data_IF_501540721551
#
_entry.id   IF_501540721551
#
_cell.length_a   1.000
_cell.length_b   1.000
_cell.length_c   1.000
_cell.angle_alpha   90.00
_cell.angle_beta   90.00
_cell.angle_gamma   90.00
#
_symmetry.space_group_name_H-M   'P 1'
#
loop_
_entity.id
_entity.type
_entity.pdbx_description
1 polymer ?
#
# COMPACT_ATOMS: atom_id res chain seq x y z
N UNK A 1 18.79 -6.89 0.40
CA UNK A 1 17.60 -5.81 -0.09
C UNK A 1 17.14 -5.68 -1.48
N UNK A 2 15.97 -5.97 -1.67
CA UNK A 2 15.96 -6.11 -3.24
C UNK A 2 15.85 -4.23 -3.45
N UNK A 3 17.03 -3.86 -4.43
CA UNK A 3 16.69 -2.36 -4.34
C UNK A 3 16.19 -2.40 -5.92
N UNK A 4 14.95 -1.66 -6.70
CA UNK A 4 14.94 -1.19 -7.93
C UNK A 4 16.08 -0.71 -8.48
N UNK A 5 16.60 -1.52 -9.14
CA UNK A 5 17.79 -1.27 -10.12
C UNK A 5 17.39 -0.53 -11.50
N UNK A 6 18.81 -0.21 -12.09
CA UNK A 6 18.46 0.35 -13.83
C UNK A 6 18.04 -0.53 -14.78
N UNK A 7 18.80 -1.96 -14.37
CA UNK A 7 18.40 -3.67 -15.07
C UNK A 7 17.18 -3.85 -15.08
N UNK A 8 16.29 -3.53 -13.73
CA UNK A 8 15.06 -3.87 -13.58
C UNK A 8 14.06 -3.03 -13.90
N UNK A 9 14.19 -1.60 -14.31
CA UNK A 9 13.50 -0.77 -14.52
C UNK A 9 13.67 -0.90 -16.21
N UNK A 10 14.42 -1.16 -16.86
CA UNK A 10 14.97 -1.15 -18.23
C UNK A 10 14.07 -2.36 -18.41
N UNK A 11 14.49 -3.02 -17.86
CA UNK A 11 13.40 -5.14 -18.20
C UNK A 11 11.80 -4.70 -18.23
N UNK A 12 11.47 -3.93 -17.01
CA UNK A 12 10.00 -3.38 -17.09
C UNK A 12 9.78 -2.70 -17.86
N UNK A 13 10.30 -1.52 -18.54
CA UNK A 13 9.84 -0.67 -19.74
C UNK A 13 9.53 -1.50 -21.03
N UNK A 14 11.19 -2.89 -21.61
CA UNK A 14 10.72 -3.45 -22.86
C UNK A 14 9.71 -4.54 -22.72
N UNK A 15 9.06 -4.91 -20.85
CA UNK A 15 7.82 -5.63 -20.82
C UNK A 15 6.68 -4.85 -21.20
N UNK A 16 6.59 -3.97 -20.67
CA UNK A 16 5.27 -2.87 -21.05
C UNK A 16 5.24 -2.61 -21.70
N UNK A 17 6.47 -2.53 -22.99
CA UNK A 17 5.74 -1.67 -24.35
C UNK A 17 5.64 -3.17 -25.43
N UNK A 18 5.38 -4.64 -24.49
CA UNK A 18 5.05 -5.29 -25.20
C UNK A 18 3.61 -6.11 -24.68
N UNK A 19 3.12 -4.97 -24.11
CA UNK A 19 1.82 -5.32 -23.20
C UNK A 19 0.86 -4.74 -24.34
N UNK A 20 -0.29 -5.83 -24.48
CA UNK A 20 -1.33 -5.21 -25.05
C UNK A 20 -2.70 -4.52 -23.99
N UNK A 21 -3.32 -4.08 -24.26
CA UNK A 21 -4.12 -2.70 -23.65
C UNK A 21 -4.66 -3.45 -22.46
N UNK A 22 -5.21 -5.26 -23.43
CA UNK A 22 -5.88 -6.09 -22.14
C UNK A 22 -4.95 -6.14 -20.79
N UNK A 23 -3.78 -6.52 -21.29
CA UNK A 23 -3.07 -7.16 -20.53
C UNK A 23 -2.67 -5.95 -19.29
N UNK A 24 -2.21 -4.70 -19.67
CA UNK A 24 -2.04 -3.60 -19.09
C UNK A 24 -3.15 -3.29 -18.01
N UNK A 25 -4.18 -3.08 -18.67
CA UNK A 25 -5.62 -3.25 -17.59
C UNK A 25 -5.53 -4.08 -16.63
N UNK A 26 -5.27 -5.71 -16.78
CA UNK A 26 -4.99 -6.48 -15.64
C UNK A 26 -4.51 -6.26 -14.87
N UNK A 27 -3.37 -5.74 -15.12
CA UNK A 27 -2.15 -5.61 -14.01
C UNK A 27 -2.48 -4.46 -13.48
N UNK A 28 -3.26 -3.34 -13.58
CA UNK A 28 -3.67 -2.42 -12.51
C UNK A 28 -4.77 -2.13 -11.36
N UNK A 29 -5.41 -3.55 -11.63
CA UNK A 29 -6.69 -3.76 -10.92
C UNK A 29 -6.45 -5.72 -9.95
N UNK A 30 -7.40 -5.27 -9.05
CA UNK A 30 -7.11 -6.51 -8.73
C UNK A 30 -8.07 -7.51 -9.47
N UNK A 31 -7.45 -8.94 -9.44
CA UNK A 31 -8.34 -9.88 -10.35
C UNK A 31 -8.59 -11.02 -9.14
N UNK A 32 -8.55 -10.89 -7.66
CA UNK A 32 -9.02 -11.57 -6.30
C UNK A 32 -8.79 -10.44 -5.38
N UNK A 33 -9.19 -10.87 -3.94
CA UNK A 33 -9.33 -9.87 -2.92
C UNK A 33 -7.53 -9.28 -2.70
N UNK A 34 -6.93 -10.43 -2.54
CA UNK A 34 -5.44 -9.78 -2.17
C UNK A 34 -4.61 -10.05 -4.01
N UNK A 35 -4.70 -10.05 -4.40
CA UNK A 35 -4.28 -10.00 -5.59
C UNK A 35 -4.32 -9.38 -7.00
N UNK A 36 -3.66 -8.33 -8.09
CA UNK A 36 -3.66 -8.23 -9.00
C UNK A 36 -3.87 -9.23 -10.70
N UNK A 37 -4.09 -9.08 -11.39
CA UNK A 37 -4.01 -9.73 -12.75
C UNK A 37 -2.24 -9.79 -13.07
N UNK A 38 -2.12 -10.33 -14.23
CA UNK A 38 -0.95 -10.95 -14.71
C UNK A 38 -1.13 -11.08 -16.25
N UNK A 39 0.09 -11.17 -16.79
CA UNK A 39 0.42 -11.07 -18.24
C UNK A 39 1.34 -12.54 -18.51
N UNK A 40 0.62 -13.73 -18.44
CA UNK A 40 1.06 -14.92 -18.28
C UNK A 40 1.77 -14.96 -19.54
N UNK A 41 1.50 -14.79 -20.80
CA UNK A 41 2.06 -14.67 -21.86
C UNK A 41 3.58 -13.91 -22.09
N UNK A 42 3.72 -13.39 -21.28
CA UNK A 42 5.17 -12.40 -21.16
C UNK A 42 5.90 -13.22 -19.81
N UNK A 43 4.90 -14.30 -19.49
CA UNK A 43 5.61 -14.58 -17.73
C UNK A 43 5.48 -13.22 -16.87
N UNK A 44 4.64 -12.54 -16.48
CA UNK A 44 4.53 -11.48 -15.49
C UNK A 44 3.24 -12.30 -14.81
N UNK A 45 3.61 -12.48 -13.90
CA UNK A 45 2.75 -13.42 -12.38
C UNK A 45 2.06 -12.23 -11.90
N UNK A 46 0.84 -12.50 -11.31
CA UNK A 46 0.01 -11.83 -10.59
C UNK A 46 0.92 -11.24 -9.17
N UNK A 47 0.87 -10.03 -8.43
CA UNK A 47 1.51 -9.99 -7.15
C UNK A 47 0.27 -10.31 -6.12
N UNK A 48 0.69 -11.10 -5.18
CA UNK A 48 0.03 -11.52 -4.08
C UNK A 48 0.30 -11.17 -2.98
N UNK A 49 -0.66 -10.45 -2.54
CA UNK A 49 -0.75 -9.42 -0.90
C UNK A 49 -1.44 -10.31 -0.18
N UNK A 50 -0.72 -9.50 1.04
CA UNK A 50 -1.60 -9.87 2.48
C UNK A 50 -2.06 -8.77 3.62
N UNK A 51 -2.64 -8.77 4.14
CA UNK A 51 -2.91 -7.62 5.52
C UNK A 51 -2.00 -8.37 6.42
N UNK A 52 -1.69 -7.21 7.32
CA UNK A 52 -0.93 -7.86 8.50
C UNK A 52 0.45 -6.50 8.67
N UNK A 53 0.24 -5.13 9.58
CA UNK A 53 0.86 -5.05 10.35
C UNK A 53 1.45 -5.44 11.76
N UNK A 54 0.94 -6.70 11.62
CA UNK A 54 1.13 -7.51 13.28
C UNK A 54 0.76 -8.81 13.03
N UNK A 55 1.46 -9.80 11.92
CA UNK A 55 1.29 -10.71 11.54
C UNK A 55 0.72 -11.12 9.93
N UNK A 56 0.57 -11.78 9.06
CA UNK A 56 0.61 -12.49 8.08
C UNK A 56 -0.70 -13.01 8.48
N UNK A 57 -1.93 -12.85 7.72
CA UNK A 57 -3.58 -12.99 7.84
C UNK A 57 -3.27 -14.67 7.53
N UNK A 58 -3.77 -15.30 8.40
CA UNK A 58 -3.89 -16.40 7.92
C UNK A 58 -4.84 -16.82 7.31
N UNK A 59 -5.19 -17.81 6.41
CA UNK A 59 -5.93 -18.02 5.31
C UNK A 59 -6.41 -19.70 4.92
N UNK A 60 -7.90 -19.91 4.21
CA UNK A 60 -8.34 -21.01 4.67
C UNK A 60 -7.94 -21.18 2.77
N UNK A 61 -8.55 -20.04 2.36
CA UNK A 61 -8.43 -20.12 0.66
C UNK A 61 -7.20 -19.21 0.17
N UNK A 62 -6.41 -18.70 -0.81
CA UNK A 62 -6.49 -17.38 -1.04
C UNK A 62 -7.19 -16.71 -1.59
N UNK A 63 -7.37 -15.13 -1.51
CA UNK A 63 -8.40 -14.05 -1.77
C UNK A 63 -9.74 -14.13 -1.02
N UNK A 64 -9.81 -14.82 -0.03
CA UNK A 64 -10.87 -15.18 0.62
C UNK A 64 -11.19 -14.23 2.22
N UNK A 65 -12.17 -13.33 2.50
CA UNK A 65 -12.22 -12.74 3.97
C UNK A 65 -13.05 -13.55 4.31
N UNK A 66 -13.26 -15.05 4.25
CA UNK A 66 -13.68 -16.17 5.33
C UNK A 66 -13.42 -16.11 6.78
N UNK A 67 -13.62 -16.53 7.83
CA UNK A 67 -13.45 -16.24 8.98
C UNK A 67 -12.60 -17.59 9.24
N UNK A 68 -11.44 -17.84 10.20
CA UNK A 68 -10.65 -18.58 9.98
C UNK A 68 -10.60 -19.68 11.47
N UNK A 69 -11.98 -19.48 11.78
CA UNK A 69 -12.18 -20.29 13.07
C UNK A 69 -11.92 -22.04 12.99
N UNK A 70 -11.60 -22.27 11.60
CA UNK A 70 -11.57 -23.47 11.34
C UNK A 70 -9.99 -24.09 10.50
N UNK A 71 -9.31 -23.27 10.89
CA UNK A 71 -8.23 -23.38 9.49
C UNK A 71 -7.11 -24.41 10.99
N UNK A 72 -6.06 -25.16 9.71
CA UNK A 72 -5.02 -25.25 10.58
C UNK A 72 -3.87 -24.76 10.34
N UNK A 73 -4.16 -23.64 9.91
CA UNK A 73 -2.98 -22.98 9.30
C UNK A 73 -2.71 -21.60 10.37
N UNK A 74 -1.95 -22.06 10.95
CA UNK A 74 -0.97 -20.87 11.83
C UNK A 74 0.01 -19.94 11.71
N UNK A 75 0.08 -18.64 12.00
CA UNK A 75 0.22 -17.69 12.00
C UNK A 75 1.21 -17.08 12.58
N UNK A 76 2.10 -16.29 13.18
CA UNK A 76 2.62 -15.57 14.35
C UNK A 76 1.86 -13.95 14.34
N UNK A 77 1.27 -14.05 15.83
CA UNK A 77 0.69 -13.01 15.45
C UNK A 77 2.16 -12.22 16.68
N UNK A 78 2.50 -11.07 15.84
CA UNK A 78 3.17 -10.09 16.52
C UNK A 78 3.08 -9.35 17.34
N UNK A 79 3.70 -8.23 18.05
CA UNK A 79 3.55 -7.34 18.71
C UNK A 79 2.63 -6.24 18.10
N UNK A 80 1.75 -5.67 18.79
CA UNK A 80 0.92 -4.22 17.85
C UNK A 80 2.46 -3.25 17.90
N UNK A 81 1.67 -2.32 16.73
CA UNK A 81 3.15 -1.03 16.09
C UNK A 81 3.05 -0.07 17.49
N UNK A 82 1.82 0.15 18.06
CA UNK A 82 2.09 0.71 19.52
C UNK A 82 2.94 0.29 20.26
N UNK A 83 3.17 -1.31 20.66
CA UNK A 83 3.48 -1.67 21.46
C UNK A 83 5.41 -2.00 20.79
N UNK A 84 5.30 -2.11 19.61
CA UNK A 84 6.59 -2.00 18.72
C UNK A 84 7.50 -0.57 19.27
N UNK A 85 6.83 0.20 18.80
CA UNK A 85 6.92 2.11 19.45
C UNK A 85 7.41 1.92 20.45
N UNK A 86 6.61 1.67 21.78
CA UNK A 86 6.40 1.92 23.03
C UNK A 86 8.34 1.13 23.47
N UNK A 87 8.85 0.35 22.59
CA UNK A 87 10.30 -0.04 22.93
C UNK A 87 11.57 0.87 22.58
N UNK A 88 11.29 2.25 21.85
CA UNK A 88 11.87 2.87 21.69
C UNK A 88 13.16 2.69 20.76
N UNK A 89 13.25 1.41 19.93
CA UNK A 89 14.17 0.38 19.90
C UNK A 89 13.82 -0.25 17.97
N UNK A 90 14.84 0.39 17.42
CA UNK A 90 14.46 -0.07 15.99
C UNK A 90 14.76 -1.31 15.86
N UNK A 91 16.03 -1.69 16.29
CA UNK A 91 16.50 -3.07 16.07
C UNK A 91 15.27 -3.68 16.30
N UNK A 92 14.25 -4.12 17.12
CA UNK A 92 12.97 -4.66 18.05
C UNK A 92 12.28 -4.52 16.64
N UNK A 93 11.65 -3.15 15.56
CA UNK A 93 11.01 -2.70 14.95
C UNK A 93 11.33 -4.11 13.80
N UNK A 94 12.92 -3.77 13.66
CA UNK A 94 13.39 -4.25 12.39
C UNK A 94 13.29 -5.92 12.35
N UNK A 95 13.88 -6.53 14.02
CA UNK A 95 13.24 -8.13 14.25
C UNK A 95 11.65 -8.64 13.64
N UNK A 96 11.01 -7.52 13.91
CA UNK A 96 9.57 -7.76 14.14
C UNK A 96 9.24 -7.58 11.96
N UNK A 97 9.90 -6.51 11.23
CA UNK A 97 9.47 -7.07 10.13
C UNK A 97 10.38 -8.25 9.22
N UNK A 98 11.48 -8.80 10.38
CA UNK A 98 12.39 -9.79 9.52
C UNK A 98 11.52 -11.16 9.32
N UNK A 99 10.84 -11.21 10.53
CA UNK A 99 10.05 -12.41 10.88
C UNK A 99 8.82 -12.64 10.25
N UNK A 100 7.89 -11.13 10.07
CA UNK A 100 6.92 -10.98 9.20
C UNK A 100 7.23 -11.06 7.33
N UNK A 101 8.29 -10.87 6.77
CA UNK A 101 8.29 -10.68 5.90
C UNK A 101 9.08 -12.41 5.55
N UNK A 102 9.97 -13.26 6.42
CA UNK A 102 9.78 -14.41 6.11
C UNK A 102 8.66 -15.39 5.67
N UNK A 103 7.91 -14.89 7.37
CA UNK A 103 6.47 -15.86 7.41
C UNK A 103 5.74 -15.52 5.48
N UNK A 104 5.39 -14.31 5.21
CA UNK A 104 5.36 -14.04 3.94
C UNK A 104 5.40 -14.51 2.84
N UNK A 105 6.83 -14.57 2.82
CA UNK A 105 7.81 -15.02 1.62
C UNK A 105 7.46 -16.41 1.68
N UNK A 106 7.39 -17.42 2.49
CA UNK A 106 6.90 -18.66 3.04
C UNK A 106 5.69 -19.28 2.71
N UNK A 107 4.80 -18.50 2.78
CA UNK A 107 3.84 -18.57 1.97
C UNK A 107 3.11 -18.08 0.92
N UNK A 108 4.29 -17.60 -0.17
CA UNK A 108 4.15 -17.49 -1.25
C UNK A 108 3.35 -15.56 -1.23
N UNK A 109 3.52 -15.00 -0.83
CA UNK A 109 3.47 -13.55 -0.66
C UNK A 109 4.23 -12.94 -1.56
N UNK A 110 4.31 -11.84 -2.25
CA UNK A 110 4.99 -10.97 -2.85
C UNK A 110 4.98 -9.43 -2.11
N UNK A 111 3.83 -9.19 -1.40
CA UNK A 111 3.81 -7.91 -0.70
C UNK A 111 2.71 -7.95 0.77
N UNK A 112 3.54 -7.20 1.53
CA UNK A 112 2.92 -7.39 2.76
C UNK A 112 2.33 -6.11 3.18
N UNK A 113 1.21 -5.63 3.49
CA UNK A 113 0.13 -4.55 3.94
C UNK A 113 0.49 -4.17 5.45
N UNK A 114 2.00 -3.25 5.40
CA UNK A 114 2.06 -2.59 6.32
C UNK A 114 3.77 -2.57 6.34
N UNK A 115 4.30 -1.23 7.15
CA UNK A 115 3.68 -1.00 8.22
C UNK A 115 2.70 0.63 7.92
N UNK A 116 1.93 0.47 9.40
CA UNK A 116 1.05 1.23 9.59
C UNK A 116 2.02 2.74 10.04
N UNK A 117 1.48 3.34 9.70
CA UNK A 117 2.79 4.32 9.85
C UNK A 117 1.68 6.17 10.10
N UNK A 118 0.43 6.36 10.10
CA UNK A 118 -0.19 7.22 10.53
C UNK A 118 0.26 7.64 11.86
N UNK A 119 0.28 8.85 11.98
CA UNK A 119 0.36 9.62 13.58
C UNK A 119 -0.84 9.46 14.26
N UNK A 120 -0.83 8.67 15.17
CA UNK A 120 -2.07 8.82 16.29
C UNK A 120 -2.59 10.21 17.30
N UNK A 121 -3.39 10.78 16.33
CA UNK A 121 -4.34 11.87 16.09
C UNK A 121 -5.14 12.36 17.58
N UNK A 122 -5.86 11.02 17.28
CA UNK A 122 -7.10 10.93 18.23
C UNK A 122 -7.00 9.36 19.10
N UNK A 123 -7.09 9.70 20.54
CA UNK A 123 -7.01 8.77 21.00
C UNK A 123 -8.31 7.50 20.64
N UNK A 124 -9.15 8.07 20.93
CA UNK A 124 -10.74 7.57 19.82
C UNK A 124 -10.43 6.75 18.40
N UNK A 125 -9.11 6.77 18.03
CA UNK A 125 -9.18 6.36 16.37
C UNK A 125 -9.08 4.86 16.39
N UNK A 126 -10.16 4.18 16.41
CA UNK A 126 -10.21 2.50 16.21
C UNK A 126 -9.10 1.69 15.69
N UNK A 127 -8.44 2.30 14.95
CA UNK A 127 -6.84 1.50 14.13
C UNK A 127 -5.51 1.95 15.16
N UNK A 128 -5.47 2.89 16.09
CA UNK A 128 -4.35 3.15 17.12
C UNK A 128 -3.42 2.06 17.21
N UNK A 129 -4.21 0.74 17.42
CA UNK A 129 -3.40 -0.35 18.08
C UNK A 129 -1.98 -0.68 16.69
N UNK A 130 -2.65 -0.31 15.30
CA UNK A 130 -1.47 -0.85 14.60
C UNK A 130 -0.53 0.46 14.31
N UNK A 131 -1.14 1.25 14.54
CA UNK A 131 -0.39 2.38 14.50
C UNK A 131 0.61 2.38 15.44
N UNK A 132 1.95 3.56 15.03
CA UNK A 132 3.30 3.30 16.33
C UNK A 132 3.29 4.79 16.73
N UNK A 133 2.97 5.14 16.85
CA UNK A 133 3.44 6.75 17.59
C UNK A 133 2.38 7.86 17.12
N UNK A 134 2.32 9.17 18.05
CA UNK A 134 1.53 10.63 17.88
C UNK A 134 2.65 11.38 17.33
N UNK A 135 4.12 10.47 17.48
CA UNK A 135 5.23 11.48 17.38
C UNK A 135 5.77 11.22 16.03
N UNK A 136 6.27 12.05 14.99
CA UNK A 136 6.36 11.74 13.73
C UNK A 136 8.03 10.44 13.49
N UNK A 137 8.90 11.58 14.21
CA UNK A 137 10.11 11.02 14.32
C UNK A 137 10.20 9.55 15.28
N UNK A 138 9.25 9.01 15.90
CA UNK A 138 9.61 7.77 16.52
C UNK A 138 9.09 6.94 15.44
N UNK A 139 7.61 7.38 14.83
CA UNK A 139 7.14 6.90 14.16
C UNK A 139 8.25 6.21 12.58
N UNK A 140 8.46 7.32 12.23
CA UNK A 140 9.48 7.09 10.77
C UNK A 140 10.95 5.93 11.39
N UNK A 141 11.62 6.51 12.45
CA UNK A 141 12.72 5.27 12.82
C UNK A 141 12.29 4.12 13.12
N UNK A 142 11.12 3.68 13.29
CA UNK A 142 10.85 2.20 13.63
C UNK A 142 9.64 1.78 12.34
N UNK A 143 9.34 3.25 11.67
CA UNK A 143 8.21 2.82 10.35
C UNK A 143 9.65 2.07 9.33
N UNK A 144 11.03 2.91 9.33
CA UNK A 144 12.23 2.90 8.36
C UNK A 144 12.95 1.18 8.89
N UNK A 145 13.15 0.84 10.36
CA UNK A 145 13.37 -0.27 10.40
C UNK A 145 12.60 -1.65 9.95
N UNK A 146 11.04 -1.44 10.53
CA UNK A 146 9.95 -2.43 10.18
C UNK A 146 10.28 -2.45 8.63
N UNK A 147 10.02 -1.43 7.82
CA UNK A 147 10.66 -1.78 6.29
C UNK A 147 11.28 -2.69 5.75
N UNK A 148 12.90 -2.18 6.31
CA UNK A 148 13.99 -2.65 6.04
C UNK A 148 14.48 -4.48 6.07
N UNK A 149 13.54 -4.39 7.61
CA UNK A 149 13.49 -5.75 7.74
C UNK A 149 12.21 -7.16 6.93
N UNK A 150 10.99 -6.39 6.74
CA UNK A 150 10.94 -6.79 5.83
C UNK A 150 10.75 -7.50 4.57
N UNK A 151 11.47 -6.25 3.87
CA UNK A 151 12.19 -6.16 2.58
C UNK A 151 13.72 -7.33 2.41
N UNK A 152 14.17 -7.66 3.29
CA UNK A 152 15.34 -8.89 3.72
C UNK A 152 14.55 -10.03 2.89
N UNK A 153 13.24 -10.20 3.28
CA UNK A 153 12.96 -11.44 2.85
C UNK A 153 12.42 -11.42 1.01
N UNK A 154 12.36 -10.48 0.56
CA UNK A 154 12.34 -10.42 -0.76
C UNK A 154 10.57 -10.15 -0.93
N UNK A 155 9.97 -9.54 -0.09
CA UNK A 155 8.94 -9.11 0.30
C UNK A 155 8.48 -7.62 -0.22
N UNK A 156 7.87 -6.71 -0.62
CA UNK A 156 7.67 -5.47 -0.64
C UNK A 156 6.82 -5.56 0.72
N UNK A 157 7.41 -4.31 1.40
CA UNK A 157 6.42 -3.45 2.28
C UNK A 157 5.58 -2.43 1.65
N UNK A 158 4.30 -2.53 2.47
CA UNK A 158 3.70 -1.47 1.84
C UNK A 158 3.02 -0.20 3.31
N UNK A 159 3.75 1.03 2.82
CA UNK A 159 3.64 1.58 3.98
C UNK A 159 2.02 2.10 3.97
N UNK A 160 1.41 2.36 5.06
CA UNK A 160 -0.12 2.82 4.69
C UNK A 160 -0.40 3.51 6.35
N UNK A 161 -1.72 4.48 6.25
CA UNK A 161 -2.42 4.93 4.78
C UNK A 161 -1.90 5.96 4.63
N UNK A 162 -1.52 6.48 3.28
CA UNK A 162 -1.62 7.58 2.59
C UNK A 162 -2.83 8.72 2.18
N UNK A 163 -2.74 9.47 2.93
CA UNK A 163 -2.40 10.19 3.81
C UNK A 163 -3.18 10.18 4.85
N UNK A 164 -3.15 10.64 6.40
CA UNK A 164 -3.62 11.59 7.00
C UNK A 164 -4.84 10.54 7.79
N UNK A 165 -4.86 8.76 8.02
CA UNK A 165 -6.13 8.28 7.82
C UNK A 165 -6.24 8.15 9.11
N UNK A 166 -6.90 9.75 10.09
CA UNK A 166 -6.64 9.53 11.54
C UNK A 166 -7.92 9.26 12.27
N UNK A 167 -8.88 8.37 11.69
CA UNK A 167 -10.01 8.23 12.57
C UNK A 167 -10.62 7.24 11.40
N UNK A 168 -11.76 6.52 12.20
CA UNK A 168 -12.62 5.29 10.92
C UNK A 168 -14.19 5.64 11.21
N UNK A 169 -14.41 6.44 11.94
CA UNK A 169 -15.91 7.12 11.57
C UNK A 169 -15.85 7.66 10.27
N UNK A 170 -16.93 6.93 9.57
CA UNK A 170 -17.41 7.22 8.17
C UNK A 170 -15.92 7.44 7.18
N UNK A 171 -14.68 6.88 7.65
CA UNK A 171 -13.35 7.05 7.36
C UNK A 171 -13.15 6.82 5.49
N UNK A 172 -14.53 6.38 4.60
CA UNK A 172 -14.67 6.47 3.43
C UNK A 172 -15.46 8.03 2.66
N UNK A 173 -15.55 8.93 4.02
CA UNK A 173 -16.16 9.58 3.27
C UNK A 173 -15.61 11.32 4.01
N UNK A 174 -15.30 10.55 5.00
CA UNK A 174 -14.27 11.67 5.64
C UNK A 174 -13.67 12.71 5.05
N UNK A 175 -13.63 14.11 5.25
CA UNK A 175 -12.51 15.25 4.79
C UNK A 175 -11.76 15.29 5.76
N UNK A 176 -10.45 15.25 5.77
CA UNK A 176 -9.38 15.71 7.05
C UNK A 176 -9.24 16.97 6.47
N UNK A 177 -9.22 17.74 6.93
CA UNK A 177 -8.92 19.29 7.16
C UNK A 177 -7.68 19.57 7.70
N UNK A 178 -6.17 19.77 6.99
CA UNK A 178 -5.18 20.29 7.24
C UNK A 178 -4.20 21.18 7.03
N UNK A 179 -3.30 21.91 7.75
CA UNK A 179 -3.07 22.95 6.96
C UNK A 179 -1.58 22.70 6.56
N UNK A 180 -1.16 23.06 5.43
CA UNK A 180 0.01 22.60 4.75
C UNK A 180 1.17 22.34 5.93
N UNK A 181 1.51 23.03 6.92
CA UNK A 181 2.42 22.86 7.69
C UNK A 181 1.90 21.97 8.55
N UNK A 182 1.11 21.52 8.94
CA UNK A 182 0.48 20.35 9.75
C UNK A 182 0.62 18.98 8.77
N UNK A 183 0.09 19.30 7.84
CA UNK A 183 0.82 17.91 6.62
C UNK A 183 2.15 17.38 6.69
N UNK A 184 3.17 18.64 6.13
CA UNK A 184 4.39 18.30 5.94
C UNK A 184 5.49 18.19 7.51
N UNK A 185 4.97 18.78 8.67
CA UNK A 185 5.63 18.62 9.84
C UNK A 185 4.92 17.23 11.03
N UNK A 186 4.03 16.91 10.73
CA UNK A 186 3.56 15.91 11.61
C UNK A 186 3.04 14.83 10.61
N UNK A 187 2.32 14.42 9.40
CA UNK A 187 1.38 13.69 9.29
C UNK A 187 2.54 12.98 7.92
N UNK A 188 3.19 13.59 7.15
CA UNK A 188 3.28 13.06 6.18
C UNK A 188 5.75 12.85 6.27
N UNK A 189 6.28 13.28 7.65
CA UNK A 189 7.81 12.71 7.71
C UNK A 189 7.43 10.98 7.73
N UNK A 190 7.08 10.33 8.33
CA UNK A 190 7.01 9.27 8.37
C UNK A 190 7.01 8.11 7.17
N UNK A 191 6.16 9.41 5.90
CA UNK A 191 6.15 8.34 4.44
C UNK A 191 7.08 9.28 3.75
N UNK A 192 8.19 9.99 3.91
CA UNK A 192 9.23 10.53 3.58
C UNK A 192 10.47 9.70 4.11
N UNK A 193 10.22 9.48 5.50
CA UNK A 193 11.37 8.37 5.82
C UNK A 193 11.21 7.06 5.47
N UNK A 194 10.25 6.51 5.25
CA UNK A 194 9.77 4.93 4.73
C UNK A 194 10.02 5.15 3.00
N UNK A 195 10.20 6.25 2.41
CA UNK A 195 10.63 6.32 0.70
C UNK A 195 12.05 6.50 1.10
N UNK A 196 12.46 7.75 1.50
CA UNK A 196 13.78 8.01 1.11
C UNK A 196 15.34 7.03 2.39
N UNK A 197 15.02 6.81 3.25
CA UNK A 197 15.66 5.95 4.37
C UNK A 197 15.07 4.41 4.42
N UNK A 198 13.82 4.29 4.46
CA UNK A 198 13.05 2.75 4.00
C UNK A 198 13.62 1.89 2.71
N UNK A 199 13.17 3.02 1.76
CA UNK A 199 13.20 2.44 0.54
C UNK A 199 11.87 1.53 0.49
N UNK A 200 10.84 1.98 0.75
CA UNK A 200 10.07 1.12 0.51
C UNK A 200 9.34 1.10 -0.88
N UNK A 201 8.54 -0.13 -1.33
CA UNK A 201 8.46 -0.80 -2.72
C UNK A 201 6.64 -0.33 -2.92
N UNK A 202 6.27 -0.02 -1.59
CA UNK A 202 4.20 0.13 -2.25
C UNK A 202 4.38 1.12 -1.02
N UNK A 203 3.03 1.59 -1.11
CA UNK A 203 2.57 2.63 -0.52
C UNK A 203 1.02 2.56 -0.50
N UNK A 204 0.24 2.59 0.18
CA UNK A 204 -1.35 2.07 0.45
C UNK A 204 -1.69 3.50 0.27
N UNK A 205 -2.79 3.84 -0.62
CA UNK A 205 -3.85 4.78 -1.01
C UNK A 205 -4.73 4.85 0.30
N UNK A 206 -4.93 6.13 1.47
CA UNK A 206 -6.00 6.26 2.28
C UNK A 206 -7.25 6.35 1.68
N UNK A 207 -8.52 5.96 2.70
CA UNK A 207 -10.18 5.98 2.07
C UNK A 207 -10.41 7.33 1.93
N UNK A 208 -9.83 8.23 2.87
CA UNK A 208 -10.69 9.21 3.69
C UNK A 208 -10.08 10.83 2.34
N UNK A 209 -10.55 11.89 2.30
CA UNK A 209 -10.12 12.92 1.93
C UNK A 209 -9.15 13.58 2.68
N UNK A 210 -8.43 14.73 1.98
CA UNK A 210 -7.58 15.24 2.55
C UNK A 210 -8.00 16.61 1.96
N UNK A 211 -8.32 17.91 2.60
CA UNK A 211 -9.15 19.32 2.02
C UNK A 211 -9.55 19.23 0.69
N UNK A 212 -10.44 18.25 0.53
CA UNK A 212 -11.42 18.37 -0.67
C UNK A 212 -10.83 17.20 -1.16
N UNK A 213 -10.19 16.18 -1.05
CA UNK A 213 -9.46 15.58 -2.71
C UNK A 213 -9.61 14.06 -1.88
N UNK A 214 -10.19 13.17 -2.54
CA UNK A 214 -9.92 11.73 -2.09
C UNK A 214 -8.60 11.22 -1.95
N UNK A 215 -7.92 10.81 -0.91
CA UNK A 215 -6.43 10.03 -1.27
C UNK A 215 -5.73 9.52 -2.55
N UNK A 216 -6.67 8.90 -3.23
CA UNK A 216 -6.08 7.69 -4.37
C UNK A 216 -6.47 8.60 -6.00
N UNK A 217 -7.06 10.06 -5.65
CA UNK A 217 -7.23 10.93 -6.78
C UNK A 217 -6.69 12.41 -6.51
N UNK A 218 -5.90 12.19 -5.32
CA UNK A 218 -5.03 13.61 -4.81
C UNK A 218 -3.30 14.05 -5.40
N UNK A 219 -3.63 14.86 -6.27
CA UNK A 219 -2.54 14.98 -7.30
C UNK A 219 -1.73 15.73 -6.21
N UNK A 220 -1.70 16.42 -5.50
CA UNK A 220 -0.61 16.80 -4.73
C UNK A 220 0.01 15.84 -3.83
N UNK A 221 -0.62 14.97 -3.04
CA UNK A 221 0.16 14.06 -2.31
C UNK A 221 0.52 12.59 -3.35
N UNK A 222 0.11 12.52 -4.43
CA UNK A 222 0.68 11.45 -5.05
C UNK A 222 1.85 11.82 -6.05
N UNK A 223 1.88 13.04 -7.16
CA UNK A 223 2.55 13.08 -7.60
C UNK A 223 3.63 13.64 -7.35
N UNK A 224 3.11 15.33 -6.86
CA UNK A 224 3.97 16.14 -6.36
C UNK A 224 4.72 15.91 -4.67
N UNK A 225 4.19 15.33 -4.17
CA UNK A 225 4.81 14.62 -2.64
C UNK A 225 5.93 13.57 -2.67
N UNK A 226 4.65 12.69 -3.24
CA UNK A 226 5.10 11.64 -3.04
C UNK A 226 6.70 11.20 -4.02
N UNK A 227 6.40 11.57 -5.53
CA UNK A 227 6.77 10.82 -6.92
C UNK A 227 7.88 11.98 -6.87
N UNK A 228 7.54 12.73 -6.62
CA UNK A 228 8.22 14.31 -6.94
C UNK A 228 9.43 14.87 -5.56
N UNK A 229 9.15 14.98 -4.91
CA UNK A 229 9.53 15.34 -3.64
C UNK A 229 10.40 14.22 -3.15
N UNK A 230 9.56 13.42 -2.81
CA UNK A 230 10.54 12.10 -1.84
C UNK A 230 10.85 11.10 -2.78
N UNK A 231 11.17 10.87 -4.24
CA UNK A 231 11.34 10.17 -5.24
C UNK A 231 11.13 8.71 -5.07
N UNK A 232 9.79 8.56 -5.04
CA UNK A 232 9.05 6.97 -4.79
C UNK A 232 8.98 6.50 -6.19
N UNK A 233 9.93 5.52 -6.50
CA UNK A 233 9.98 5.07 -7.46
C UNK A 233 8.72 3.16 -7.66
N UNK A 234 7.96 3.23 -6.12
CA UNK A 234 7.72 1.83 -6.06
C UNK A 234 6.13 1.97 -6.85
N UNK A 235 5.34 1.57 -5.93
CA UNK A 235 3.91 1.24 -6.64
C UNK A 235 2.71 1.59 -5.62
N UNK A 236 1.77 2.64 -5.78
CA UNK A 236 0.94 2.48 -5.09
C UNK A 236 -0.34 1.81 -5.27
N UNK A 237 -0.60 1.25 -4.29
CA UNK A 237 -2.55 0.41 -4.41
C UNK A 237 -3.38 0.98 -3.65
N UNK A 238 -3.84 1.21 -4.08
CA UNK A 238 -5.53 1.54 -3.10
C UNK A 238 -5.79 1.28 -1.93
N UNK A 239 -6.58 1.63 -0.53
CA UNK A 239 -7.39 0.70 -0.29
C UNK A 239 -8.47 0.39 -0.45
N UNK A 240 -9.30 -0.94 -0.01
CA UNK A 240 -9.82 -1.31 -0.57
C UNK A 240 -12.03 -0.57 -1.06
N UNK A 241 -11.69 -0.63 -2.22
CA UNK A 241 -12.97 0.65 -2.81
C UNK A 241 -12.33 1.94 -1.97
N UNK A 242 -11.35 1.87 -2.35
CA UNK A 242 -10.64 3.70 -2.13
C UNK A 242 -10.53 4.85 -3.78
N UNK A 243 -10.53 4.04 -4.59
CA UNK A 243 -10.61 4.80 -5.73
C UNK A 243 -12.38 4.98 -6.10
N UNK A 244 -12.64 6.40 -6.45
CA UNK A 244 -14.06 6.52 -7.28
C UNK A 244 -14.29 7.46 -8.46
N UNK A 245 -13.23 7.71 -8.53
CA UNK A 245 -13.11 8.28 -10.28
C UNK A 245 -11.85 7.58 -11.16
N UNK A 246 -12.19 6.63 -12.04
CA UNK A 246 -11.62 6.26 -13.16
C UNK A 246 -9.97 7.57 -13.35
N UNK A 247 -10.58 8.41 -14.33
CA UNK A 247 -9.54 9.35 -14.68
C UNK A 247 -8.88 10.11 -13.54
N UNK A 248 -9.62 10.58 -12.21
CA UNK A 248 -8.64 11.33 -11.38
C UNK A 248 -7.43 10.21 -10.66
N UNK A 249 -7.95 9.46 -10.84
CA UNK A 249 -7.03 8.59 -9.98
C UNK A 249 -5.90 7.74 -11.33
N UNK A 250 -6.44 7.76 -12.20
CA UNK A 250 -5.74 6.98 -13.25
C UNK A 250 -4.16 8.71 -14.19
N UNK A 251 -4.75 9.44 -13.50
CA UNK A 251 -4.04 10.76 -14.08
C UNK A 251 -2.85 11.25 -12.94
N UNK A 252 -3.04 10.74 -11.24
CA UNK A 252 -2.31 11.26 -10.52
C UNK A 252 -1.75 9.73 -9.99
N UNK A 253 -1.06 9.11 -10.51
CA UNK A 253 0.11 8.00 -9.99
C UNK A 253 -0.42 6.64 -9.12
N UNK A 254 -1.71 6.53 -9.30
CA UNK A 254 -2.67 5.87 -8.56
C UNK A 254 -1.90 4.13 -9.64
N UNK A 255 -1.79 3.23 -9.02
CA UNK A 255 -0.56 2.25 -9.68
C UNK A 255 -1.94 0.91 -9.62
N UNK A 256 -2.54 0.62 -8.60
CA UNK A 256 -3.30 -0.94 -8.61
C UNK A 256 -4.49 -0.23 -8.17
N UNK A 257 -5.76 -0.68 -8.22
CA UNK A 257 -6.97 -0.28 -7.61
C UNK A 257 -7.45 -1.27 -6.74
N UNK A 258 -7.74 -1.81 -5.34
CA UNK A 258 -8.30 -3.27 -4.54
C UNK A 258 -9.58 -2.82 -4.67
N UNK A 259 -10.93 -3.52 -4.41
CA UNK A 259 -11.78 -3.45 -4.02
C UNK A 259 -12.48 -4.51 -3.22
N UNK A 260 -13.68 -4.70 -3.00
CA UNK A 260 -14.57 -5.68 -1.84
C UNK A 260 -15.41 -6.18 -2.66
N UNK A 261 -15.79 -6.18 -3.91
CA UNK A 261 -16.96 -6.31 -4.67
C UNK A 261 -16.14 -7.43 -5.70
N UNK A 262 -16.71 -9.15 -5.21
CA UNK A 262 -16.57 -10.04 -6.41
C UNK A 262 -16.25 -9.79 -8.10
N UNK A 263 -16.76 -8.42 -8.42
CA UNK A 263 -16.47 -8.56 -9.95
C UNK A 263 -15.98 -7.15 -10.27
N UNK A 264 -14.66 -8.14 -10.13
CA UNK A 264 -13.57 -7.35 -10.56
C UNK A 264 -13.45 -6.34 -12.30
N UNK A 265 -14.70 -6.72 -13.33
CA UNK A 265 -14.65 -6.12 -14.48
C UNK A 265 -15.13 -4.61 -13.99
N UNK A 266 -15.80 -4.74 -12.86
CA UNK A 266 -16.31 -2.81 -12.59
C UNK A 266 -16.07 -2.47 -12.02
N UNK A 267 -14.49 -2.90 -11.81
CA UNK A 267 -13.47 -2.14 -11.05
C UNK A 267 -13.16 -0.64 -11.63
N UNK A 268 -13.18 0.51 -11.00
CA UNK A 268 -12.53 1.39 -12.16
C UNK A 268 -11.29 1.98 -12.70
N UNK A 269 -10.26 0.87 -12.50
CA UNK A 269 -9.10 0.43 -13.31
C UNK A 269 -9.35 -0.49 -14.30
N UNK A 270 -10.76 -1.33 -13.92
CA UNK A 270 -11.15 -2.11 -14.95
C UNK A 270 -11.54 -1.70 -16.44
N UNK A 271 -12.96 -2.40 -16.61
CA UNK A 271 -13.52 -1.85 -17.95
C UNK A 271 -13.58 -0.77 -18.03
N UNK A 272 -14.30 0.14 -16.75
CA UNK A 272 -13.78 1.96 -17.02
C UNK A 272 -12.76 2.08 -17.60
N UNK A 273 -11.42 2.10 -17.05
CA UNK A 273 -10.62 2.41 -17.66
C UNK A 273 -10.09 2.22 -18.98
N UNK A 274 -10.50 0.97 -19.24
CA UNK A 274 -10.03 0.30 -20.73
C UNK A 274 -11.02 1.70 -21.52
N UNK A 275 -12.15 1.62 -21.41
CA UNK A 275 -13.10 2.13 -22.15
C UNK A 275 -12.45 3.84 -22.22
N UNK A 276 -12.19 4.29 -21.04
CA UNK A 276 -11.48 5.63 -21.34
C UNK A 276 -10.19 6.41 -21.59
N UNK A 277 -9.30 4.62 -22.29
CA UNK A 277 -8.14 4.89 -22.79
C UNK A 277 -8.58 4.73 -24.33
N UNK A 278 -9.56 4.24 -24.67
CA UNK A 278 -10.29 3.27 -26.10
C UNK A 278 -10.82 4.77 -26.30
N UNK A 279 -11.45 5.98 -25.76
CA UNK A 279 -12.45 7.01 -26.36
C UNK A 279 -11.21 8.35 -26.55
N UNK A 280 -9.83 7.87 -25.58
CA UNK A 280 -9.31 9.19 -25.90
C UNK A 280 -8.96 10.16 -24.70
N UNK A 281 -9.93 9.52 -23.00
CA UNK A 281 -10.25 10.58 -22.35
C UNK A 281 -9.05 10.20 -21.61
N UNK A 282 -8.31 9.22 -21.10
CA UNK A 282 -6.96 9.18 -20.48
C UNK A 282 -6.08 8.25 -21.42
N UNK A 283 -4.85 8.59 -21.18
CA UNK A 283 -3.66 8.10 -22.17
C UNK A 283 -3.38 7.18 -21.74
N UNK A 284 -2.92 5.91 -22.61
CA UNK A 284 -2.35 4.52 -22.33
C UNK A 284 -1.06 4.67 -21.93
#
# INVERSE_FOLDING_TARGET
MTVITEANKTKARELTAQLTLDEKIAIVHAAGLFRNGNAERLGIPPLRMDDGPMGVRAELHNDNWAPLYNTRDYVTYLPSGSAVASTWNPDLARMTGEVLGEEARGRGKDVILGPSINIKRSPLCGRNFEYMSEDPVLTAAQGVAYIQGVQESDVAACAKHYAVNSQETDRLDVDETVSERALREIYLPAFEAAVQDGGVLSVMGAYNLVNGTKCCEHKQLLDDILRDEYGFDGFVVSDWSAVRDTKASAEVGMDIELSVTPNFDDYYFANPLKKAVEDGDVKE
#
